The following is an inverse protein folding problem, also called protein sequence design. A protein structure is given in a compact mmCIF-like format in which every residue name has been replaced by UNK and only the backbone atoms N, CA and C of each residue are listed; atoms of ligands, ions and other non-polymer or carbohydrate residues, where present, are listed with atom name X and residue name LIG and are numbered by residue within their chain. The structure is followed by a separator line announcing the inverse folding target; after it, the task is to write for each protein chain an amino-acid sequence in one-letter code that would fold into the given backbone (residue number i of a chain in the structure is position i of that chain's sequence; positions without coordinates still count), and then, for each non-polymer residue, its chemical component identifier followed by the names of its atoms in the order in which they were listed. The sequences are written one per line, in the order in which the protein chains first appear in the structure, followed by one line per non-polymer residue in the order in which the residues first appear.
data_IF_681972816682
#
_entry.id   IF_681972816682
#
_cell.length_a   1.000
_cell.length_b   1.000
_cell.length_c   1.000
_cell.angle_alpha   90.00
_cell.angle_beta   90.00
_cell.angle_gamma   90.00
#
_symmetry.space_group_name_H-M   'P 1'
#
loop_
_entity.id
_entity.type
_entity.pdbx_description
1 polymer ?
#
# COMPACT_ATOMS: atom_id res chain seq x y z
N UNK A 1 5.78 14.02 -0.35
CA UNK A 1 5.88 13.24 -0.57
C UNK A 1 5.96 11.96 -0.48
N UNK A 2 4.80 11.34 -1.42
CA UNK A 2 4.88 9.27 -1.62
C UNK A 2 6.19 9.28 -1.90
N UNK A 3 7.04 9.56 -2.51
CA UNK A 3 8.81 9.35 -3.31
C UNK A 3 9.64 9.24 -2.04
N UNK A 4 9.41 10.18 -0.87
CA UNK A 4 10.49 10.04 0.35
C UNK A 4 9.86 8.58 1.41
N UNK A 5 8.85 8.23 1.38
CA UNK A 5 8.39 7.51 2.13
C UNK A 5 8.22 6.17 1.04
N UNK A 6 8.98 5.84 -0.09
CA UNK A 6 9.35 4.95 -0.68
C UNK A 6 10.70 4.70 -0.79
N UNK A 7 11.50 5.66 -0.60
CA UNK A 7 13.06 5.97 -0.43
C UNK A 7 13.18 5.50 0.91
N UNK A 8 12.50 5.63 2.06
CA UNK A 8 12.45 5.25 3.64
C UNK A 8 12.34 3.17 3.50
N UNK A 9 11.12 3.22 2.83
CA UNK A 9 11.16 2.33 3.02
C UNK A 9 11.50 0.96 2.34
N UNK A 10 12.17 1.32 0.81
CA UNK A 10 12.80 0.31 -0.13
C UNK A 10 14.12 0.67 0.26
N UNK A 11 14.40 1.67 1.04
CA UNK A 11 16.21 2.26 0.61
C UNK A 11 16.67 2.41 -0.78
N UNK A 12 15.61 2.85 -1.56
CA UNK A 12 16.11 3.25 -3.26
C UNK A 12 17.48 3.86 -3.02
N UNK A 13 18.32 3.68 -3.87
CA UNK A 13 19.30 4.48 -3.95
C UNK A 13 19.59 5.47 -4.95
N UNK A 14 20.38 6.91 -4.97
CA UNK A 14 20.52 7.88 -5.67
C UNK A 14 19.98 7.63 -7.38
N UNK A 15 20.65 6.50 -7.97
CA UNK A 15 20.59 6.37 -9.10
C UNK A 15 18.93 5.41 -9.52
N UNK A 16 18.48 4.85 -8.29
CA UNK A 16 17.05 4.28 -8.78
C UNK A 16 16.09 5.29 -8.60
N UNK A 17 15.98 5.91 -7.52
CA UNK A 17 15.46 7.47 -7.68
C UNK A 17 15.63 8.13 -8.98
N UNK A 18 16.34 8.17 -9.25
CA UNK A 18 16.61 9.37 -10.28
C UNK A 18 16.31 8.27 -11.59
N UNK A 19 16.30 7.66 -11.57
CA UNK A 19 15.56 6.68 -12.85
C UNK A 19 14.18 6.69 -12.85
N UNK A 20 13.33 6.62 -11.75
CA UNK A 20 11.82 6.37 -11.73
C UNK A 20 11.65 7.89 -11.67
N UNK A 21 12.26 8.87 -10.87
CA UNK A 21 11.41 10.19 -10.37
C UNK A 21 12.00 11.27 -11.08
N UNK A 22 13.13 10.89 -11.61
CA UNK A 22 14.45 12.25 -12.32
C UNK A 22 14.76 13.47 -10.98
N UNK A 23 14.86 12.87 -9.85
CA UNK A 23 15.13 13.24 -8.68
C UNK A 23 16.66 12.51 -8.11
N UNK A 24 17.68 13.40 -7.47
CA UNK A 24 18.48 12.80 -6.68
C UNK A 24 18.03 12.35 -5.11
N UNK A 25 18.22 11.21 -4.13
CA UNK A 25 17.72 11.30 -2.99
C UNK A 25 17.97 12.86 -2.26
N UNK A 26 18.76 14.22 -1.70
CA UNK A 26 18.81 14.83 -1.87
C UNK A 26 17.71 15.94 -1.92
N UNK A 27 17.34 15.66 -3.30
CA UNK A 27 16.21 16.73 -3.62
C UNK A 27 14.47 15.99 -3.67
N UNK A 28 14.90 14.48 -2.68
CA UNK A 28 13.20 14.03 -2.05
C UNK A 28 13.06 14.22 -0.61
N UNK A 29 13.18 15.40 -0.31
CA UNK A 29 12.86 16.51 0.87
C UNK A 29 13.42 15.46 2.29
N UNK A 30 14.47 16.21 3.14
CA UNK A 30 14.64 15.44 4.39
C UNK A 30 13.71 15.70 5.56
N UNK A 31 12.35 16.26 5.09
CA UNK A 31 11.65 16.95 5.95
C UNK A 31 11.15 15.99 6.82
N UNK A 32 10.47 17.01 8.50
CA UNK A 32 10.19 16.00 9.54
C UNK A 32 8.88 14.87 9.07
N UNK A 33 8.18 14.97 7.89
CA UNK A 33 7.20 14.26 7.26
C UNK A 33 7.53 13.06 6.64
N UNK A 34 8.46 12.68 6.92
CA UNK A 34 9.47 11.51 6.22
C UNK A 34 8.41 10.06 6.65
N UNK A 35 7.40 9.91 7.76
CA UNK A 35 6.66 9.10 8.11
C UNK A 35 5.33 9.34 8.01
N UNK A 36 5.12 10.66 6.97
CA UNK A 36 3.92 11.51 7.18
C UNK A 36 2.60 10.59 6.29
N UNK A 37 2.95 9.30 5.50
CA UNK A 37 1.97 8.73 4.96
C UNK A 37 1.45 7.43 5.65
N UNK A 38 2.01 7.21 6.91
CA UNK A 38 1.99 5.35 7.31
C UNK A 38 1.14 5.63 8.83
N UNK A 39 -0.26 5.29 9.38
CA UNK A 39 -0.68 5.32 9.97
C UNK A 39 0.41 4.77 11.03
N UNK A 40 -0.11 5.29 12.29
CA UNK A 40 0.50 4.63 13.62
C UNK A 40 0.12 3.14 13.62
N UNK A 41 -1.30 2.67 13.08
CA UNK A 41 -1.24 1.29 13.47
C UNK A 41 -0.14 0.76 12.36
N UNK A 42 -0.17 1.01 10.89
CA UNK A 42 0.65 0.72 9.73
C UNK A 42 2.15 0.71 10.27
N UNK A 43 2.72 2.02 11.07
CA UNK A 43 3.94 1.78 11.54
C UNK A 43 4.17 0.41 12.89
N UNK A 44 3.26 0.24 13.27
CA UNK A 44 3.31 -0.90 14.61
C UNK A 44 3.12 -2.06 14.50
N UNK A 45 2.39 -2.12 13.20
CA UNK A 45 2.32 -3.74 12.68
C UNK A 45 3.58 -3.89 11.60
N UNK A 46 4.40 -3.02 10.91
CA UNK A 46 5.49 -3.17 10.49
C UNK A 46 6.56 -3.49 11.12
N UNK A 47 6.63 -2.78 12.02
CA UNK A 47 7.48 -3.68 13.39
C UNK A 47 7.70 -4.36 14.04
N UNK A 48 6.44 -4.57 14.36
CA UNK A 48 6.10 -6.09 14.87
C UNK A 48 6.58 -7.29 13.54
N UNK A 49 5.93 -7.25 12.78
CA UNK A 49 6.45 -7.69 11.40
C UNK A 49 7.95 -8.14 11.30
N UNK A 50 8.75 -7.20 11.23
CA UNK A 50 10.54 -7.20 11.00
C UNK A 50 10.87 -7.61 12.22
N UNK A 51 10.20 -7.59 13.65
CA UNK A 51 10.58 -8.64 14.93
C UNK A 51 10.64 -9.61 14.74
N UNK A 52 9.05 -9.87 14.07
CA UNK A 52 8.81 -11.17 14.27
C UNK A 52 9.85 -12.37 12.53
N UNK A 53 10.14 -11.83 12.12
CA UNK A 53 10.58 -12.64 10.94
C UNK A 53 12.35 -12.18 10.79
N UNK A 54 12.67 -11.44 11.17
CA UNK A 54 13.91 -10.85 11.76
C UNK A 54 14.80 -10.12 10.31
N UNK A 55 15.72 -8.79 10.78
CA UNK A 55 16.56 -7.54 10.17
C UNK A 55 16.34 -8.25 8.62
N UNK A 56 17.39 -9.33 8.29
CA UNK A 56 18.05 -10.08 7.65
C UNK A 56 17.08 -10.56 6.28
N UNK A 57 15.93 -11.10 7.05
CA UNK A 57 14.86 -11.60 6.33
C UNK A 57 14.01 -10.53 5.79
N UNK A 58 13.35 -9.30 6.60
CA UNK A 58 12.82 -7.98 6.33
C UNK A 58 13.83 -7.24 5.28
N UNK A 59 15.10 -7.08 5.26
CA UNK A 59 15.87 -6.27 3.72
C UNK A 59 15.38 -7.10 2.91
N UNK A 60 15.70 -8.66 2.84
CA UNK A 60 15.42 -9.38 1.54
C UNK A 60 14.26 -9.34 0.83
N UNK A 61 13.34 -9.00 1.63
CA UNK A 61 11.89 -9.02 1.33
C UNK A 61 11.59 -7.70 1.03
N UNK A 62 12.04 -6.38 1.26
CA UNK A 62 11.82 -4.98 0.64
C UNK A 62 12.64 -4.90 -0.73
N UNK A 63 14.01 -5.59 -0.57
CA UNK A 63 14.64 -5.46 -1.78
C UNK A 63 14.25 -6.25 -2.89
N UNK A 64 12.84 -7.04 -2.55
CA UNK A 64 12.07 -7.80 -3.53
C UNK A 64 10.55 -7.32 -3.97
N UNK A 65 10.37 -5.89 -3.02
CA UNK A 65 9.30 -5.18 -3.80
C UNK A 65 9.72 -4.31 -4.15
N UNK A 66 11.06 -3.95 -4.24
CA UNK A 66 11.61 -2.96 -5.08
C UNK A 66 11.70 -2.86 -6.64
N UNK A 67 12.23 -4.19 -6.59
CA UNK A 67 11.98 -4.71 -8.15
C UNK A 67 10.62 -4.69 -8.63
N UNK A 68 9.97 -5.28 -8.30
CA UNK A 68 8.32 -5.57 -8.45
C UNK A 68 7.45 -4.01 -8.74
N UNK A 69 7.98 -2.78 -7.96
CA UNK A 69 7.12 -1.51 -7.83
C UNK A 69 8.29 -0.66 -9.07
N UNK A 70 9.24 -1.45 -9.18
CA UNK A 70 10.18 -0.80 -10.86
C UNK A 70 9.33 -1.43 -11.94
N UNK A 71 9.58 -2.63 -11.72
CA UNK A 71 8.61 -3.72 -12.98
C UNK A 71 7.14 -3.30 -12.93
N UNK A 72 6.30 -2.55 -12.37
CA UNK A 72 5.02 -2.07 -12.56
C UNK A 72 5.33 -0.83 -12.75
N UNK A 73 5.78 0.12 -12.85
CA UNK A 73 6.20 1.74 -13.32
C UNK A 73 6.43 1.28 -14.59
N UNK A 74 7.28 0.57 -14.94
CA UNK A 74 8.15 0.23 -16.48
C UNK A 74 6.78 -0.57 -17.10
N UNK A 75 5.55 -1.27 -16.72
CA UNK A 75 4.46 -1.62 -17.20
C UNK A 75 3.49 -0.92 -18.02
N UNK A 76 3.55 0.62 -17.63
CA UNK A 76 2.52 1.14 -18.22
C UNK A 76 2.92 3.01 -18.16
N UNK A 77 2.37 3.69 -18.83
CA UNK A 77 2.71 5.00 -19.81
C UNK A 77 2.20 5.98 -18.20
N UNK A 78 2.40 5.62 -16.72
CA UNK A 78 1.81 6.46 -15.86
C UNK A 78 2.05 7.85 -16.13
N UNK A 79 3.23 8.65 -16.26
CA UNK A 79 3.48 10.20 -16.16
C UNK A 79 1.99 10.44 -17.08
N UNK A 80 2.04 10.27 -18.44
CA UNK A 80 0.55 10.56 -19.18
C UNK A 80 -0.61 10.18 -18.83
N UNK A 81 -1.20 9.19 -17.71
CA UNK A 81 -2.68 9.47 -17.73
C UNK A 81 -3.07 9.69 -16.48
N UNK A 82 -4.15 9.56 -16.06
CA UNK A 82 -5.15 10.81 -15.35
C UNK A 82 -4.68 10.21 -13.78
N UNK A 83 -4.54 11.05 -12.56
CA UNK A 83 -4.80 10.03 -11.63
C UNK A 83 -5.19 9.36 -11.00
N UNK A 84 -7.12 9.13 -11.60
CA UNK A 84 -7.85 8.40 -11.37
C UNK A 84 -7.33 7.01 -12.09
N UNK A 85 -6.78 6.84 -13.48
CA UNK A 85 -6.74 5.69 -13.90
C UNK A 85 -5.41 5.05 -13.51
N UNK A 86 -3.94 5.82 -12.49
CA UNK A 86 -2.87 5.49 -11.75
C UNK A 86 -3.60 4.57 -10.88
N UNK A 87 -4.88 5.22 -9.96
CA UNK A 87 -5.26 4.64 -8.98
C UNK A 87 -5.98 3.59 -9.32
N UNK A 88 -7.12 3.77 -10.27
CA UNK A 88 -7.43 2.21 -10.90
C UNK A 88 -6.40 1.00 -11.58
N UNK A 89 -5.25 1.69 -12.18
CA UNK A 89 -4.42 0.75 -12.33
C UNK A 89 -3.67 -0.14 -10.83
N UNK A 90 -3.57 0.70 -10.48
CA UNK A 90 -3.06 0.23 -8.90
C UNK A 90 -4.11 -0.73 -8.44
N UNK A 91 -5.07 -1.07 -8.39
CA UNK A 91 -5.92 -1.95 -7.98
C UNK A 91 -6.38 -2.81 -8.69
N UNK A 92 -6.32 -2.67 -10.50
CA UNK A 92 -6.52 -3.61 -11.37
C UNK A 92 -5.04 -4.67 -11.47
N UNK A 93 -4.00 -4.19 -10.97
CA UNK A 93 -2.54 -4.98 -10.73
C UNK A 93 -2.87 -6.13 -9.89
N UNK A 94 -3.20 -5.68 -8.36
CA UNK A 94 -3.34 -6.20 -7.26
C UNK A 94 -4.23 -6.79 -7.52
N UNK A 95 -5.65 -6.65 -7.68
CA UNK A 95 -6.93 -7.53 -8.51
C UNK A 95 -6.58 -9.33 -9.29
N UNK A 96 -5.25 -8.82 -10.24
CA UNK A 96 -5.16 -9.68 -11.30
C UNK A 96 -3.91 -10.51 -10.96
N UNK A 97 -2.71 -10.06 -9.42
CA UNK A 97 -1.95 -10.80 -9.29
C UNK A 97 -2.48 -11.53 -7.47
N UNK A 98 -3.01 -11.08 -7.28
CA UNK A 98 -2.77 -11.39 -5.56
C UNK A 98 -4.31 -12.04 -5.32
N UNK A 99 -3.95 -13.06 -4.55
CA UNK A 99 -5.69 -14.03 -4.01
C UNK A 99 -5.74 -13.59 -2.59
N UNK A 100 -7.04 -13.47 -2.31
CA UNK A 100 -7.29 -12.97 -0.85
C UNK A 100 -7.03 -14.54 0.20
N UNK A 101 -6.07 -14.28 1.18
CA UNK A 101 -5.55 -15.58 2.11
C UNK A 101 -6.74 -15.73 3.48
N UNK A 102 -7.74 -16.33 2.62
CA UNK A 102 -8.83 -16.89 3.69
C UNK A 102 -8.50 -17.84 4.77
N UNK A 103 -7.36 -18.00 4.58
CA UNK A 103 -6.62 -19.64 5.27
C UNK A 103 -6.21 -18.66 6.48
N UNK A 104 -5.65 -17.74 6.39
CA UNK A 104 -4.74 -17.17 7.58
C UNK A 104 -5.89 -16.32 8.38
N UNK A 105 -6.79 -15.19 7.34
CA UNK A 105 -8.12 -15.13 7.69
C UNK A 105 -8.66 -15.36 8.80
N UNK A 106 -8.59 -16.75 8.79
CA UNK A 106 -9.97 -17.79 9.57
C UNK A 106 -8.62 -18.24 10.47
N UNK A 107 -7.87 -18.37 10.49
CA UNK A 107 -6.84 -18.43 11.49
C UNK A 107 -6.53 -17.21 13.00
N UNK A 108 -6.75 -16.19 12.06
CA UNK A 108 -6.06 -15.30 12.75
C UNK A 108 -7.30 -14.45 13.43
N UNK A 109 -8.52 -14.77 12.87
CA UNK A 109 -10.44 -14.53 14.04
C UNK A 109 -10.09 -15.30 14.71
N UNK A 110 -9.73 -16.68 14.52
CA UNK A 110 -9.40 -18.07 15.36
C UNK A 110 -8.72 -18.13 17.02
N UNK A 111 -7.71 -16.49 16.60
CA UNK A 111 -6.88 -16.51 17.63
C UNK A 111 -5.98 -16.98 17.87
N UNK A 112 -5.31 -17.92 16.56
CA UNK A 112 -4.03 -18.37 16.33
C UNK A 112 -2.68 -17.54 16.54
N UNK A 113 -1.62 -17.86 16.89
CA UNK A 113 -0.34 -17.16 16.19
C UNK A 113 -0.21 -16.80 15.22
N UNK A 114 -0.23 -15.98 14.25
CA UNK A 114 -0.12 -15.88 12.65
C UNK A 114 1.01 -14.40 12.67
N UNK A 115 1.55 -13.77 13.71
CA UNK A 115 3.04 -13.51 13.79
C UNK A 115 4.08 -13.89 12.70
N UNK A 116 4.59 -12.91 11.84
CA UNK A 116 5.19 -13.23 10.49
C UNK A 116 4.87 -13.60 9.76
N UNK A 117 3.86 -13.76 9.40
CA UNK A 117 2.74 -14.04 8.22
C UNK A 117 2.78 -13.26 7.30
N UNK A 118 3.82 -13.21 5.82
CA UNK A 118 3.68 -12.55 4.71
C UNK A 118 2.41 -11.68 4.37
N UNK A 119 1.11 -12.71 4.29
CA UNK A 119 -0.03 -12.49 3.76
C UNK A 119 -0.20 -10.90 4.74
N UNK A 120 -0.03 -10.21 5.66
CA UNK A 120 -0.28 -9.12 6.02
C UNK A 120 0.35 -7.91 5.99
N UNK A 121 1.70 -8.16 4.90
CA UNK A 121 2.48 -7.33 3.99
C UNK A 121 2.06 -7.05 3.06
N UNK A 122 2.54 -6.10 1.99
CA UNK A 122 2.65 -5.77 0.96
C UNK A 122 3.87 -6.62 0.05
N UNK A 123 4.94 -7.47 0.73
CA UNK A 123 5.50 -8.54 0.27
C UNK A 123 4.64 -9.90 0.10
N UNK A 124 3.59 -9.83 1.06
CA UNK A 124 3.03 -11.24 0.48
C UNK A 124 1.69 -11.01 -0.70
N UNK A 125 1.28 -9.75 -1.01
CA UNK A 125 0.63 -9.90 -1.71
C UNK A 125 1.35 -9.29 -3.19
N UNK A 126 2.35 -8.43 -3.33
CA UNK A 126 2.80 -8.23 -4.50
C UNK A 126 4.07 -9.45 -5.20
N UNK A 127 4.68 -9.74 -3.91
CA UNK A 127 5.67 -11.00 -4.34
C UNK A 127 5.19 -12.43 -4.40
N UNK A 128 4.27 -12.91 -2.84
CA UNK A 128 3.83 -14.06 -2.56
C UNK A 128 2.76 -14.39 -3.28
N UNK A 129 1.87 -13.17 -4.03
CA UNK A 129 1.00 -13.26 -4.74
C UNK A 129 -0.81 -13.58 -3.48
N UNK A 130 -0.43 -13.31 -2.41
CA UNK A 130 -1.25 -13.74 -1.23
C UNK A 130 -1.49 -13.12 -0.46
N UNK A 131 -2.53 -12.25 0.06
CA UNK A 131 -2.99 -11.38 1.04
C UNK A 131 -4.07 -11.46 1.55
N UNK A 132 -4.39 -10.93 3.04
CA UNK A 132 -5.30 -10.29 3.65
C UNK A 132 -5.66 -9.07 3.18
N UNK A 133 -7.08 -8.29 3.52
CA UNK A 133 -7.61 -6.72 3.93
C UNK A 133 -6.08 -5.91 3.98
N UNK A 134 -4.99 -5.91 5.36
CA UNK A 134 -4.09 -5.44 5.76
C UNK A 134 -2.84 -5.10 4.07
N UNK A 135 -2.49 -6.46 4.10
CA UNK A 135 -1.78 -6.65 2.92
C UNK A 135 -1.73 -6.02 1.46
N UNK A 136 -3.21 -6.34 1.21
CA UNK A 136 -3.33 -5.79 -0.18
C UNK A 136 -3.66 -4.25 -0.05
N UNK A 137 -4.58 -3.48 0.74
CA UNK A 137 -4.09 -2.21 0.73
C UNK A 137 -2.38 -1.56 1.32
N UNK A 138 -1.68 -2.15 2.28
CA UNK A 138 -0.65 -1.58 1.88
C UNK A 138 -0.18 -1.90 0.70
N UNK A 139 0.30 -2.63 0.17
CA UNK A 139 0.45 -2.87 -1.22
C UNK A 139 0.15 -2.11 -2.61
N UNK A 140 -1.36 -1.84 -2.26
CA UNK A 140 -1.65 -0.74 -2.86
C UNK A 140 -1.34 1.22 -2.95
N UNK A 141 -0.88 0.89 -1.52
CA UNK A 141 -0.64 2.08 -0.94
C UNK A 141 0.85 2.68 -1.62
N UNK A 142 1.43 1.54 -1.59
CA UNK A 142 2.87 1.59 -2.25
C UNK A 142 2.58 1.77 -3.88
N UNK A 143 2.08 1.03 -4.43
CA UNK A 143 1.87 1.10 -5.97
C UNK A 143 1.25 2.78 -6.15
N UNK A 144 0.33 3.32 -5.51
CA UNK A 144 -0.42 4.39 -5.12
C UNK A 144 0.64 5.17 -5.45
N UNK A 145 1.37 5.64 -4.70
CA UNK A 145 2.37 6.35 -4.21
C UNK A 145 3.79 6.68 -4.73
N UNK A 146 3.97 5.35 -5.65
CA UNK A 146 5.31 4.91 -6.64
C UNK A 146 4.76 5.95 -8.21
N UNK A 147 3.62 5.97 -8.08
CA UNK A 147 3.02 6.85 -9.05
C UNK A 147 2.36 8.56 -8.85
N UNK A 148 2.88 8.39 -7.29
CA UNK A 148 2.67 10.27 -7.18
C UNK A 148 1.53 10.41 -6.76
N UNK A 149 0.37 9.77 -6.25
CA UNK A 149 -0.90 9.28 -5.53
C UNK A 149 -0.13 9.88 -4.20
N UNK A 150 -1.33 10.80 -3.51
CA UNK A 150 -1.47 10.66 -2.34
C UNK A 150 -2.85 9.65 -1.45
N UNK A 151 -1.98 8.94 -0.57
CA UNK A 151 -2.68 7.62 -0.16
C UNK A 151 -2.19 7.01 1.20
N UNK A 152 -3.24 6.82 2.01
CA UNK A 152 -2.43 5.91 3.41
C UNK A 152 -3.52 5.18 3.51
N UNK A 153 -3.64 4.15 4.49
CA UNK A 153 -4.16 2.93 5.22
C UNK A 153 -4.76 3.21 6.18
N UNK A 154 -5.82 2.92 6.84
CA UNK A 154 -6.47 2.85 8.08
C UNK A 154 -8.03 1.95 8.10
N UNK A 155 -7.75 1.35 9.33
CA UNK A 155 -9.69 1.04 9.50
C UNK A 155 -10.71 1.93 9.22
N UNK A 156 -11.49 1.70 9.18
CA UNK A 156 -13.21 2.37 9.06
C UNK A 156 -13.88 2.22 10.81
N UNK A 157 -14.43 3.19 11.40
CA UNK A 157 -15.23 3.04 12.81
C UNK A 157 -15.98 2.32 12.72
N UNK A 158 -16.38 1.72 11.57
CA UNK A 158 -17.30 0.61 11.69
C UNK A 158 -17.17 -0.60 11.30
N UNK A 159 -15.60 -1.05 10.82
CA UNK A 159 -15.10 -2.01 10.72
C UNK A 159 -13.94 -2.11 10.56
N UNK A 160 -13.29 -2.27 12.42
CA UNK A 160 -12.02 -1.99 13.17
C UNK A 160 -11.57 -2.73 12.33
N UNK A 161 -11.67 -4.13 12.67
CA UNK A 161 -11.18 -5.21 11.98
C UNK A 161 -10.81 -5.66 10.27
N UNK A 162 -11.17 -4.66 9.64
CA UNK A 162 -11.16 -4.57 8.15
C UNK A 162 -10.32 -3.42 7.47
N UNK A 163 -8.91 -3.47 7.01
CA UNK A 163 -8.08 -2.50 6.56
C UNK A 163 -8.63 -1.95 5.46
N UNK A 164 -8.65 -0.42 4.99
CA UNK A 164 -9.01 0.16 3.65
C UNK A 164 -7.74 0.57 3.92
N UNK A 165 -7.74 1.10 2.58
CA UNK A 165 -6.73 2.60 1.73
C UNK A 165 -7.66 3.38 1.29
N UNK A 166 -7.19 4.70 1.76
CA UNK A 166 -7.62 5.46 0.98
C UNK A 166 -6.60 6.37 -0.04
N UNK A 167 -7.00 7.13 -0.80
CA UNK A 167 -6.46 7.68 -2.22
C UNK A 167 -6.50 8.55 -2.64
N UNK A 168 -6.16 9.69 -2.93
CA UNK A 168 -6.53 11.27 -3.50
C UNK A 168 -6.39 11.47 -5.20
N UNK A 169 -7.36 11.28 -6.13
CA UNK A 169 -7.25 11.33 -7.13
C UNK A 169 -8.03 12.48 -7.81
N UNK A 170 -7.36 13.18 -8.79
CA UNK A 170 -8.30 14.15 -9.55
C UNK A 170 -8.94 14.83 -8.02
N UNK A 171 -8.10 15.42 -7.56
CA UNK A 171 -8.64 16.05 -6.22
C UNK A 171 -9.77 15.90 -5.62
N UNK A 172 -10.21 14.23 -5.48
CA UNK A 172 -11.41 13.77 -5.01
C UNK A 172 -10.62 12.41 -4.51
N UNK A 173 -11.10 12.48 -2.91
CA UNK A 173 -11.07 11.24 -1.84
C UNK A 173 -11.14 9.67 -2.39
N UNK A 174 -11.03 8.68 -2.41
CA UNK A 174 -11.72 7.43 -2.36
C UNK A 174 -11.49 6.45 -1.30
N UNK A 175 -12.28 6.18 -0.73
CA UNK A 175 -12.10 4.58 0.31
C UNK A 175 -12.00 3.22 -1.02
N UNK A 176 -11.18 2.51 -1.44
CA UNK A 176 -10.46 1.63 -1.78
C UNK A 176 -10.80 0.20 -0.93
N UNK A 177 -11.37 -0.33 -1.66
CA UNK A 177 -11.80 -2.41 -0.79
C UNK A 177 -11.35 -2.98 -1.99
N UNK A 178 -10.08 -3.75 -1.53
CA UNK A 178 -9.31 -4.83 -2.17
C UNK A 178 -9.74 -6.01 -2.12
N UNK A 179 -10.27 -6.40 -1.18
CA UNK A 179 -10.74 -7.52 -0.48
C UNK A 179 -11.61 -8.13 -0.45
N UNK A 180 -12.57 -7.68 -1.47
CA UNK A 180 -14.31 -8.23 -2.62
C UNK A 180 -13.43 -9.46 -3.13
N UNK A 181 -14.20 -10.54 -2.66
CA UNK A 181 -13.63 -11.78 -3.29
C UNK A 181 -14.66 -12.05 -4.45
N UNK A 182 -14.03 -13.15 -4.99
CA UNK A 182 -14.96 -13.49 -6.60
C UNK A 182 -15.30 -12.96 -7.93
N UNK A 183 -14.49 -11.37 -7.63
CA UNK A 183 -15.06 -10.11 -9.08
C UNK A 183 -13.47 -10.89 -10.08
N UNK A 184 -13.98 -10.47 -10.74
CA UNK A 184 -12.75 -10.35 -12.33
C UNK A 184 -11.95 -9.18 -12.03
N UNK A 185 -11.09 -9.00 -12.12
CA UNK A 185 -10.31 -7.56 -12.12
C UNK A 185 -11.13 -6.40 -12.20
N UNK A 186 -11.48 -6.48 -13.55
CA UNK A 186 -12.07 -5.35 -14.29
C UNK A 186 -13.53 -4.71 -13.57
N UNK A 187 -14.47 -5.88 -13.09
CA UNK A 187 -15.32 -5.39 -12.04
C UNK A 187 -15.13 -5.64 -10.88
N UNK A 188 -13.94 -5.81 -9.93
CA UNK A 188 -13.27 -5.43 -8.92
C UNK A 188 -13.36 -4.05 -8.67
N UNK A 189 -12.33 -3.50 -9.66
CA UNK A 189 -11.62 -1.96 -9.55
C UNK A 189 -13.12 -0.90 -10.18
N UNK A 190 -13.93 -1.23 -10.64
CA UNK A 190 -15.32 -0.53 -10.88
C UNK A 190 -15.95 -0.86 -9.58
N UNK A 191 -15.86 -1.71 -8.41
CA UNK A 191 -16.61 -1.69 -7.05
C UNK A 191 -15.58 -1.31 -5.92
N UNK A 192 -14.62 -1.17 -6.00
CA UNK A 192 -13.36 -1.24 -4.70
C UNK A 192 -13.69 0.30 -4.26
N UNK A 193 -13.49 1.39 -5.35
CA UNK A 193 -13.75 2.86 -5.20
C UNK A 193 -15.02 3.56 -4.74
N UNK A 194 -15.00 3.99 -3.47
CA UNK A 194 -16.09 4.67 -3.14
C UNK A 194 -15.82 6.22 -2.75
N UNK A 195 -16.60 7.26 -3.16
CA UNK A 195 -15.86 8.53 -3.32
C UNK A 195 -16.11 8.70 -1.44
N UNK A 196 -15.55 9.41 -1.04
CA UNK A 196 -15.22 9.60 0.46
C UNK A 196 -14.73 11.31 0.70
N UNK A 197 -16.08 11.58 1.37
CA UNK A 197 -16.12 12.77 1.71
C UNK A 197 -14.65 13.46 2.42
N UNK A 198 -14.81 14.71 2.25
CA UNK A 198 -12.92 15.33 3.01
C UNK A 198 -13.25 15.24 4.44
N UNK A 199 -14.10 15.68 5.02
CA UNK A 199 -14.48 15.92 6.50
C UNK A 199 -14.27 14.43 6.72
N UNK A 200 -14.65 13.37 6.30
CA UNK A 200 -14.22 11.95 6.87
C UNK A 200 -13.05 11.96 6.76
N UNK A 201 -11.89 11.82 6.00
CA UNK A 201 -10.94 11.71 5.61
C UNK A 201 -9.68 12.50 6.85
N UNK A 202 -10.20 13.50 6.86
CA UNK A 202 -9.74 14.45 7.92
C UNK A 202 -10.12 13.90 9.26
N UNK A 203 -11.49 13.55 9.49
CA UNK A 203 -11.89 12.43 10.81
C UNK A 203 -10.70 11.53 10.97
N UNK A 204 -10.71 10.45 9.98
CA UNK A 204 -9.86 9.28 9.77
C UNK A 204 -8.57 9.94 9.73
N UNK A 205 -7.66 10.69 9.25
CA UNK A 205 -6.44 10.75 9.82
C UNK A 205 -6.28 11.53 10.69
N UNK A 206 -6.68 12.27 11.84
CA UNK A 206 -6.77 12.77 12.95
C UNK A 206 -7.00 11.81 14.24
N UNK A 207 -7.50 10.89 13.99
CA UNK A 207 -7.68 9.45 14.75
C UNK A 207 -6.51 8.62 14.56
N UNK A 208 -5.36 8.34 13.37
CA UNK A 208 -4.65 7.51 13.21
C UNK A 208 -3.09 8.28 12.75
N UNK A 209 -3.00 9.42 12.76
CA UNK A 209 -2.09 10.38 12.39
C UNK A 209 -1.36 11.21 13.46
N UNK A 210 -2.41 12.19 14.31
CA UNK A 210 -2.17 12.82 15.70
C UNK A 210 -2.28 11.61 16.96
#
# INVERSE_FOLDING_TARGET
DGIYSLYNYFGLSDDLCKALYGKDTDQIGTGENAADGDSLLVLAQTALYQEAVGSDTYKQQRNALAIVIRDYLGSFQWRTVSELERAQNAAFYIASNCTYDKTLYNRFVAGEDTSGDPSFTAYGCLVNHRAVCEGMSVAYQLLARATGLNSFCAPDDNDKDHMFVYVQADGNWYKVDLAVTGLMPQALVRRCFKDTANQEVERIMKTYFD
#
